data_IF_272767219863
#
_entry.id   IF_272767219863
#
_cell.length_a   1.000
_cell.length_b   1.000
_cell.length_c   1.000
_cell.angle_alpha   90.00
_cell.angle_beta   90.00
_cell.angle_gamma   90.00
#
_symmetry.space_group_name_H-M   'P 1'
#
loop_
_entity.id
_entity.type
_entity.pdbx_description
1 polymer ?
#
# COMPACT_ATOMS: atom_id res chain seq x y z
N UNK A 1 35.22 7.93 23.28
CA UNK A 1 35.35 6.39 23.51
C UNK A 1 35.70 6.12 22.19
N UNK A 2 36.52 5.71 21.35
CA UNK A 2 36.53 5.43 19.69
C UNK A 2 36.68 4.06 20.00
N UNK A 3 35.16 3.46 19.10
CA UNK A 3 34.77 1.74 19.13
C UNK A 3 36.31 1.32 18.18
N UNK A 4 36.42 0.25 18.18
CA UNK A 4 37.30 -0.43 17.31
C UNK A 4 36.75 -0.91 16.02
N UNK A 5 37.25 -0.70 14.79
CA UNK A 5 36.99 -0.48 13.53
C UNK A 5 36.16 -1.40 13.18
N UNK A 6 36.00 -3.22 13.88
CA UNK A 6 35.36 -4.13 13.75
C UNK A 6 33.66 -3.59 14.22
N UNK A 7 33.97 -3.18 15.54
CA UNK A 7 32.50 -2.94 16.33
C UNK A 7 31.74 -1.51 14.61
N UNK A 8 32.85 -0.67 14.53
CA UNK A 8 32.07 -0.41 13.79
C UNK A 8 31.65 -0.58 12.05
N UNK A 9 32.38 -1.50 12.02
CA UNK A 9 31.44 -2.22 10.26
C UNK A 9 30.31 -3.04 11.22
N UNK A 10 30.36 -3.68 12.17
CA UNK A 10 29.02 -4.47 12.52
C UNK A 10 27.87 -3.76 12.58
N UNK A 11 28.05 -2.46 13.33
CA UNK A 11 26.95 -1.89 13.90
C UNK A 11 26.73 -1.43 12.22
N UNK A 12 27.33 -0.81 11.32
CA UNK A 12 26.90 -0.72 9.96
C UNK A 12 26.47 -1.28 9.36
N UNK A 13 26.31 -2.99 9.47
CA UNK A 13 26.01 -3.90 8.62
C UNK A 13 24.55 -3.98 9.23
N UNK A 14 24.53 -3.67 10.62
CA UNK A 14 23.30 -4.26 11.18
C UNK A 14 22.30 -3.08 10.46
N UNK A 15 22.79 -1.94 10.63
CA UNK A 15 22.06 -0.73 10.17
C UNK A 15 21.48 -1.35 8.52
N UNK A 16 22.02 -1.11 7.99
CA UNK A 16 21.75 -1.48 6.43
C UNK A 16 20.97 -2.55 6.55
N UNK A 17 21.13 -3.88 6.74
CA UNK A 17 19.86 -4.88 7.05
C UNK A 17 18.50 -4.71 7.80
N UNK A 18 18.66 -3.65 8.59
CA UNK A 18 17.77 -3.10 9.29
C UNK A 18 16.47 -2.19 7.89
N UNK A 19 17.57 -1.05 7.54
CA UNK A 19 16.76 -0.48 6.15
C UNK A 19 16.29 -1.41 5.10
N UNK A 20 17.00 -2.59 4.78
CA UNK A 20 16.54 -3.31 3.48
C UNK A 20 15.38 -4.29 3.87
N UNK A 21 15.26 -4.53 5.28
CA UNK A 21 14.19 -4.97 5.65
C UNK A 21 12.58 -4.29 5.85
N UNK A 22 13.21 -2.70 6.28
CA UNK A 22 12.23 -1.54 6.59
C UNK A 22 12.01 -1.47 5.14
N UNK A 23 12.76 -1.28 3.89
CA UNK A 23 12.40 -1.00 2.60
C UNK A 23 11.14 -2.36 2.19
N UNK A 24 11.62 -3.56 1.90
CA UNK A 24 10.65 -4.95 1.99
C UNK A 24 9.56 -4.47 2.86
N UNK A 25 9.19 -4.13 4.08
CA UNK A 25 8.14 -3.96 4.55
C UNK A 25 7.05 -2.93 4.08
N UNK A 26 7.59 -1.82 3.71
CA UNK A 26 7.39 -0.49 2.71
C UNK A 26 6.63 -0.65 1.79
N UNK A 27 7.42 -1.48 0.72
CA UNK A 27 6.96 -1.67 -0.42
C UNK A 27 5.74 -2.77 -0.15
N UNK A 28 5.80 -4.17 0.57
CA UNK A 28 4.92 -4.65 0.42
C UNK A 28 3.54 -3.83 0.73
N UNK A 29 3.71 -3.22 1.95
CA UNK A 29 2.65 -2.73 2.23
C UNK A 29 1.94 -1.59 1.53
N UNK A 30 2.73 -0.93 0.85
CA UNK A 30 2.29 0.48 -0.26
C UNK A 30 1.81 -0.68 -1.51
N UNK A 31 2.43 -1.28 -2.07
CA UNK A 31 2.10 -2.31 -3.55
C UNK A 31 0.71 -3.25 -2.67
N UNK A 32 0.41 -3.23 -1.68
CA UNK A 32 -1.24 -3.46 -1.63
C UNK A 32 -2.23 -2.76 -1.92
N UNK A 33 -2.18 -1.63 -1.68
CA UNK A 33 -2.92 -0.02 -2.64
C UNK A 33 -3.33 -0.46 -3.92
N UNK A 34 -2.06 -0.40 -4.67
CA UNK A 34 -2.66 -0.57 -6.21
C UNK A 34 -2.31 -1.52 -6.61
N UNK A 35 -1.99 -2.43 -6.15
CA UNK A 35 -1.68 -3.94 -6.93
C UNK A 35 -3.12 -5.07 -6.89
N UNK A 36 -3.71 -4.38 -5.75
CA UNK A 36 -4.81 -5.51 -5.22
C UNK A 36 -6.37 -4.39 -4.98
N UNK A 37 -6.09 -3.41 -4.10
CA UNK A 37 -7.10 -2.66 -3.41
C UNK A 37 -7.76 -2.22 -3.94
N UNK A 38 -6.84 -0.93 -5.03
CA UNK A 38 -7.74 -0.27 -5.66
C UNK A 38 -8.21 -0.66 -7.17
N UNK A 39 -7.90 -2.26 -8.21
CA UNK A 39 -8.35 -2.32 -8.63
C UNK A 39 -9.52 -2.89 -8.73
N UNK A 40 -9.51 -4.00 -7.57
CA UNK A 40 -10.57 -4.23 -6.57
C UNK A 40 -11.74 -3.53 -6.43
N UNK A 41 -11.48 -2.30 -5.94
CA UNK A 41 -12.26 -1.13 -5.73
C UNK A 41 -13.32 -0.66 -6.75
N UNK A 42 -12.39 -0.39 -8.09
CA UNK A 42 -12.49 -0.13 -9.41
C UNK A 42 -13.73 -1.31 -10.26
N UNK A 43 -13.09 -2.28 -9.80
CA UNK A 43 -13.87 -3.33 -10.40
C UNK A 43 -15.52 -3.43 -9.97
N UNK A 44 -15.59 -2.87 -8.66
CA UNK A 44 -16.45 -3.47 -7.62
C UNK A 44 -17.72 -2.09 -7.81
N UNK A 45 -17.16 -1.03 -8.46
CA UNK A 45 -18.12 0.04 -9.06
C UNK A 45 -18.15 0.21 -10.45
N UNK A 46 -17.41 -0.29 -11.24
CA UNK A 46 -17.27 -0.39 -12.69
C UNK A 46 -16.85 -1.44 -13.38
N UNK A 47 -16.68 -2.77 -12.59
CA UNK A 47 -16.46 -4.00 -13.24
C UNK A 47 -14.95 -3.73 -14.38
N UNK A 48 -14.96 -4.55 -15.22
CA UNK A 48 -13.90 -5.09 -15.78
C UNK A 48 -13.57 -3.80 -16.55
N UNK A 49 -13.94 -2.64 -16.84
CA UNK A 49 -13.31 -1.39 -17.51
C UNK A 49 -12.81 -0.63 -16.52
N UNK A 50 -13.39 -0.58 -15.37
CA UNK A 50 -13.26 0.25 -14.24
C UNK A 50 -11.64 -0.24 -13.62
N UNK A 51 -11.56 -1.28 -13.65
CA UNK A 51 -10.18 -1.98 -12.88
C UNK A 51 -9.24 -1.89 -13.77
N UNK A 52 -8.97 -1.76 -14.75
CA UNK A 52 -8.75 -1.98 -16.45
C UNK A 52 -7.94 -0.20 -16.61
N UNK A 53 -8.80 0.97 -16.58
CA UNK A 53 -9.00 1.91 -16.76
C UNK A 53 -8.08 2.21 -14.88
N UNK A 54 -8.20 2.16 -14.07
CA UNK A 54 -7.51 2.60 -12.67
C UNK A 54 -6.24 1.63 -13.21
N UNK A 55 -5.72 0.59 -13.68
CA UNK A 55 -4.30 -0.23 -13.76
C UNK A 55 -4.07 0.39 -14.88
N UNK A 56 -4.16 1.08 -16.08
CA UNK A 56 -3.93 2.08 -17.00
C UNK A 56 -3.14 3.10 -16.23
N UNK A 57 -3.79 3.86 -15.62
CA UNK A 57 -3.40 5.59 -14.99
C UNK A 57 -2.16 4.85 -14.29
N UNK A 58 -2.20 3.98 -13.66
CA UNK A 58 -1.38 3.61 -12.37
C UNK A 58 0.25 3.27 -12.94
N UNK A 59 0.06 2.55 -14.11
CA UNK A 59 0.82 2.14 -15.42
C UNK A 59 1.75 2.93 -15.47
N UNK A 60 1.02 4.45 -16.11
CA UNK A 60 1.27 5.58 -16.81
C UNK A 60 2.17 6.29 -15.77
N UNK A 61 1.53 6.19 -14.66
CA UNK A 61 2.11 7.21 -13.71
C UNK A 61 3.62 6.66 -13.34
N UNK A 62 3.61 5.21 -12.80
CA UNK A 62 4.91 4.37 -12.92
C UNK A 62 6.05 4.96 -13.94
N UNK A 63 5.48 4.97 -15.21
CA UNK A 63 6.72 5.34 -16.75
C UNK A 63 6.98 6.30 -16.74
N UNK A 64 5.68 7.72 -16.49
CA UNK A 64 6.50 8.90 -16.73
C UNK A 64 6.37 9.86 -15.39
N UNK A 65 6.43 9.32 -14.26
CA UNK A 65 6.58 9.98 -12.45
C UNK A 65 8.22 10.50 -12.83
N UNK A 66 9.16 9.26 -13.05
CA UNK A 66 10.59 9.55 -13.28
C UNK A 66 10.85 9.93 -13.92
N UNK A 67 10.08 11.00 -14.88
CA UNK A 67 10.81 11.94 -15.78
C UNK A 67 11.56 13.08 -15.69
N UNK A 68 13.19 12.92 -15.49
CA UNK A 68 13.87 14.24 -15.60
C UNK A 68 13.39 15.51 -16.17
N UNK A 69 14.36 16.65 -15.77
CA UNK A 69 13.87 17.85 -16.66
C UNK A 69 14.52 18.05 -17.84
N UNK A 70 13.60 18.20 -19.09
CA UNK A 70 12.30 19.22 -19.02
C UNK A 70 11.51 18.79 -18.57
N UNK A 71 11.10 17.44 -18.96
CA UNK A 71 9.36 16.79 -18.85
C UNK A 71 9.09 16.44 -17.39
N UNK A 72 9.60 17.00 -16.45
CA UNK A 72 8.91 16.90 -14.75
C UNK A 72 7.15 17.47 -14.92
N UNK A 73 7.19 18.52 -15.49
CA UNK A 73 5.48 18.66 -15.86
C UNK A 73 4.81 17.88 -16.08
N UNK A 74 4.68 16.79 -17.28
CA UNK A 74 4.74 15.93 -17.77
C UNK A 74 3.96 14.85 -16.92
N UNK A 75 4.98 14.72 -16.00
CA UNK A 75 4.78 13.56 -14.88
C UNK A 75 3.63 14.38 -13.71
N UNK A 76 3.42 15.56 -13.53
CA UNK A 76 2.50 15.91 -12.72
C UNK A 76 0.91 15.42 -12.60
N UNK A 77 0.73 15.29 -14.25
CA UNK A 77 -0.65 15.05 -13.99
C UNK A 77 -0.67 13.72 -14.44
N UNK A 78 -0.20 12.72 -14.32
CA UNK A 78 -0.34 11.12 -13.72
C UNK A 78 -0.39 11.19 -12.71
N UNK A 79 0.25 11.53 -11.70
CA UNK A 79 0.71 11.76 -10.39
C UNK A 79 -0.70 11.83 -9.63
N UNK A 80 -1.18 13.11 -10.19
CA UNK A 80 -2.18 14.14 -9.29
C UNK A 80 -3.36 12.80 -9.50
N UNK A 81 -3.55 12.13 -10.74
CA UNK A 81 -4.54 11.80 -11.09
C UNK A 81 -4.48 10.47 -9.86
N UNK A 82 -3.64 9.72 -10.11
CA UNK A 82 -3.07 8.82 -9.42
C UNK A 82 -3.66 8.85 -7.82
N UNK A 83 -2.88 10.20 -7.27
CA UNK A 83 -3.61 10.47 -5.83
C UNK A 83 -4.78 10.55 -5.89
N UNK A 84 -5.54 11.28 -6.71
CA UNK A 84 -7.01 11.21 -6.37
C UNK A 84 -7.78 10.13 -6.58
N UNK A 85 -7.05 8.94 -7.75
CA UNK A 85 -7.81 7.61 -7.63
C UNK A 85 -7.51 6.88 -6.10
N UNK A 86 -6.43 7.20 -6.13
CA UNK A 86 -5.99 6.09 -4.52
C UNK A 86 -6.32 6.96 -3.22
N UNK A 87 -7.04 8.19 -3.32
CA UNK A 87 -7.55 8.64 -2.28
C UNK A 87 -8.23 7.95 -1.14
N UNK A 88 -9.15 7.49 -1.70
CA UNK A 88 -10.49 6.62 -0.57
C UNK A 88 -10.16 5.04 -0.78
N UNK A 89 -9.51 4.58 -1.72
CA UNK A 89 -8.79 3.02 -1.75
C UNK A 89 -7.73 3.36 -0.35
N UNK A 90 -6.84 4.01 -0.55
CA UNK A 90 -5.99 4.31 0.32
C UNK A 90 -6.25 4.09 2.19
N UNK A 91 -7.46 4.68 2.69
CA UNK A 91 -7.92 4.84 3.62
C UNK A 91 -8.82 3.62 3.92
N UNK A 92 -9.21 2.69 3.30
CA UNK A 92 -9.75 1.36 2.85
C UNK A 92 -8.63 0.32 3.43
N UNK A 93 -7.10 0.93 2.42
CA UNK A 93 -5.91 -0.19 2.47
C UNK A 93 -5.87 -0.13 4.03
N UNK A 94 -5.88 0.64 5.05
CA UNK A 94 -5.28 0.96 5.81
C UNK A 94 -6.51 0.01 6.99
N UNK A 95 -7.74 0.51 6.72
CA UNK A 95 -8.78 -0.48 7.61
C UNK A 95 -8.42 -1.74 7.62
N UNK A 96 -8.43 -2.52 6.11
CA UNK A 96 -8.29 -3.63 6.00
C UNK A 96 -7.06 -4.91 6.43
N UNK A 97 -5.80 -3.37 6.76
CA UNK A 97 -4.70 -4.25 7.35
C UNK A 97 -5.07 -4.10 8.81
N UNK A 98 -5.77 -3.16 9.37
CA UNK A 98 -6.01 -3.06 11.03
C UNK A 98 -7.10 -4.08 11.39
N UNK A 99 -8.06 -4.35 10.55
CA UNK A 99 -8.98 -6.08 10.82
C UNK A 99 -7.92 -7.04 10.90
N UNK A 100 -6.93 -7.15 9.77
CA UNK A 100 -6.17 -8.20 9.44
C UNK A 100 -5.16 -8.11 10.88
N UNK A 101 -5.01 -7.58 11.67
CA UNK A 101 -3.91 -6.97 12.45
C UNK A 101 -4.51 -7.90 13.58
N UNK A 102 -5.94 -8.15 13.62
CA UNK A 102 -6.93 -8.91 15.04
C UNK A 102 -6.00 -9.98 15.74
N UNK A 103 -5.34 -10.73 15.02
CA UNK A 103 -4.49 -11.98 15.46
C UNK A 103 -2.80 -11.06 16.47
N UNK A 104 -2.88 -10.10 15.62
CA UNK A 104 -1.61 -9.08 16.54
C UNK A 104 -1.71 -7.99 17.43
N UNK A 105 -1.95 -6.94 16.80
CA UNK A 105 -1.95 -5.48 17.31
C UNK A 105 -3.11 -4.47 16.57
N UNK A 106 -4.46 -4.42 16.53
CA UNK A 106 -4.97 -3.85 15.53
C UNK A 106 -5.14 -2.11 16.34
N UNK A 107 -5.18 -2.11 17.67
CA UNK A 107 -4.89 -0.51 18.17
C UNK A 107 -3.99 0.23 18.04
N UNK A 108 -3.09 -0.53 18.06
CA UNK A 108 -1.42 -0.21 17.52
C UNK A 108 -1.39 0.27 16.00
N UNK A 109 -2.18 -0.72 15.06
CA UNK A 109 -2.16 -0.10 13.87
C UNK A 109 -2.51 0.77 13.22
N UNK A 110 -4.30 0.88 14.10
CA UNK A 110 -5.26 2.07 14.04
C UNK A 110 -4.48 3.13 14.37
N UNK A 111 -4.15 3.32 15.34
CA UNK A 111 -3.32 4.73 16.05
C UNK A 111 -1.61 5.40 15.32
N UNK A 112 -1.35 4.42 14.91
CA UNK A 112 -0.15 4.70 14.12
C UNK A 112 -0.29 5.10 12.39
N UNK A 113 -1.56 4.28 11.54
CA UNK A 113 -2.04 4.65 10.86
C UNK A 113 -2.89 6.32 10.80
N UNK A 114 -3.44 6.80 12.28
CA UNK A 114 -3.92 8.26 12.19
C UNK A 114 -3.01 9.11 12.42
N UNK A 115 -1.94 8.94 13.12
CA UNK A 115 -0.85 9.76 13.33
C UNK A 115 0.24 9.62 12.39
N UNK A 116 0.30 8.92 11.63
CA UNK A 116 1.76 9.08 10.64
C UNK A 116 1.67 8.92 9.22
N UNK A 117 0.11 8.60 8.96
CA UNK A 117 0.16 8.97 7.50
C UNK A 117 0.74 9.65 6.73
N UNK A 118 0.36 10.68 7.38
CA UNK A 118 0.42 12.19 6.79
C UNK A 118 2.32 12.47 6.08
N UNK A 119 3.24 11.48 6.98
CA UNK A 119 4.42 11.57 6.83
C UNK A 119 5.18 11.51 5.78
N UNK A 120 4.88 10.77 4.88
CA UNK A 120 4.97 10.41 3.46
C UNK A 120 4.64 11.35 2.67
N UNK A 121 5.62 11.62 1.39
CA UNK A 121 5.35 12.71 0.25
C UNK A 121 3.93 12.40 -0.76
N UNK A 122 3.54 11.00 -0.55
CA UNK A 122 2.30 11.02 -1.05
C UNK A 122 1.51 11.08 -0.22
N UNK A 123 -0.11 11.72 -0.50
CA UNK A 123 -1.26 11.57 0.59
C UNK A 123 -2.41 10.24 1.17
N UNK A 124 -1.50 8.87 0.28
CA UNK A 124 -2.27 8.06 -0.09
C UNK A 124 -0.75 6.41 0.67
N UNK A 125 0.24 6.57 0.07
CA UNK A 125 0.67 5.66 0.62
C UNK A 125 1.24 5.55 1.82
N UNK A 126 1.25 6.32 3.07
CA UNK A 126 1.61 6.45 4.19
C UNK A 126 0.70 5.69 4.97
N UNK A 127 -0.79 5.41 4.13
CA UNK A 127 -1.92 4.85 4.97
C UNK A 127 -1.87 3.15 5.15
N UNK A 128 -1.33 2.63 4.60
CA UNK A 128 -1.24 1.15 4.23
C UNK A 128 -0.11 1.07 5.35
N UNK A 129 0.75 2.02 4.65
CA UNK A 129 2.86 1.61 5.77
C UNK A 129 2.52 1.80 6.97
N UNK A 130 1.89 3.02 7.40
CA UNK A 130 1.45 3.14 8.68
C UNK A 130 0.64 2.24 9.70
N UNK A 131 0.07 1.79 9.15
CA UNK A 131 -0.92 0.42 9.56
C UNK A 131 -0.18 -0.77 9.84
N UNK A 132 0.59 -1.39 8.80
CA UNK A 132 1.32 -1.90 8.50
C UNK A 132 2.47 -1.78 10.03
N UNK A 133 3.36 -0.97 10.07
CA UNK A 133 4.19 -0.18 11.12
C UNK A 133 3.62 -0.42 12.49
N UNK A 134 2.63 -0.25 12.43
CA UNK A 134 1.75 -0.11 13.92
C UNK A 134 1.61 -1.65 14.47
N UNK A 135 0.78 -2.23 13.35
CA UNK A 135 0.51 -4.27 13.37
C UNK A 135 2.14 -4.67 13.99
N UNK A 136 2.78 -4.51 13.41
CA UNK A 136 4.26 -5.08 12.98
C UNK A 136 5.32 -4.39 14.58
N UNK A 137 4.65 -3.11 15.07
CA UNK A 137 5.65 -2.48 15.85
C UNK A 137 7.38 -2.84 15.78
N UNK A 138 7.24 -1.77 14.16
CA UNK A 138 8.17 -1.61 13.69
C UNK A 138 8.21 -0.42 13.09
N UNK A 139 9.94 0.24 13.54
CA UNK A 139 10.18 1.65 12.52
C UNK A 139 9.95 1.76 11.18
N UNK A 140 9.28 2.23 10.41
CA UNK A 140 9.67 2.51 9.11
C UNK A 140 10.58 3.65 8.97
N UNK A 141 11.40 3.51 7.76
CA UNK A 141 12.06 4.78 7.78
C UNK A 141 13.23 5.14 6.66
N UNK A 142 12.64 6.04 5.94
CA UNK A 142 14.00 6.82 4.51
C UNK A 142 14.58 7.65 4.75
N UNK A 143 15.70 7.40 5.01
CA UNK A 143 16.87 7.94 5.34
C UNK A 143 16.28 10.15 4.11
N UNK A 144 16.42 10.85 5.62
CA UNK A 144 15.84 12.12 4.81
C UNK A 144 14.75 12.73 4.21
N UNK A 145 13.49 12.00 3.99
CA UNK A 145 12.38 11.52 4.42
C UNK A 145 11.26 11.73 4.48
N UNK A 146 10.96 10.35 5.45
CA UNK A 146 10.56 10.19 6.64
C UNK A 146 10.81 8.97 7.45
N UNK A 147 10.07 8.72 8.97
CA UNK A 147 9.73 8.21 9.95
C UNK A 147 8.44 7.82 10.38
N UNK A 148 8.22 6.42 10.23
CA UNK A 148 6.82 6.08 11.06
C UNK A 148 7.35 5.70 12.27
N UNK A 149 6.16 5.90 12.56
CA UNK A 149 6.41 5.18 13.87
C UNK A 149 7.59 5.17 14.44
N UNK A 150 8.55 6.06 15.13
CA UNK A 150 9.51 6.45 15.67
C UNK A 150 9.95 5.80 17.01
N UNK A 151 8.88 5.44 17.95
CA UNK A 151 8.95 4.31 19.08
C UNK A 151 9.71 3.13 19.10
N UNK A 152 9.43 3.09 17.50
CA UNK A 152 9.04 1.09 17.54
C UNK A 152 10.60 0.71 17.11
N UNK A 153 10.90 -0.50 17.03
CA UNK A 153 12.20 -1.55 16.62
C UNK A 153 12.29 -1.45 15.66
N UNK A 154 13.92 -1.34 15.16
CA UNK A 154 14.16 -1.68 13.85
C UNK A 154 13.84 -2.75 13.06
N UNK A 155 13.21 -2.77 11.97
CA UNK A 155 12.94 -4.09 11.23
C UNK A 155 13.96 -4.98 11.41
N UNK A 156 13.13 -6.60 11.36
CA UNK A 156 13.82 -7.72 11.95
C UNK A 156 13.21 -7.92 10.44
N UNK A 157 14.04 -9.41 9.85
CA UNK A 157 13.82 -10.62 8.80
C UNK A 157 12.63 -11.39 9.03
N UNK A 158 12.41 -11.72 10.30
CA UNK A 158 10.64 -12.07 11.04
C UNK A 158 9.61 -10.86 10.51
N UNK A 159 9.73 -9.61 10.62
CA UNK A 159 8.44 -9.09 10.29
C UNK A 159 8.46 -9.01 8.90
N UNK A 160 9.68 -8.95 8.03
CA UNK A 160 8.79 -9.44 6.37
C UNK A 160 7.90 -10.60 5.89
N UNK A 161 7.90 -11.60 7.08
CA UNK A 161 6.99 -12.91 7.17
C UNK A 161 6.07 -12.27 7.26
N UNK A 162 6.25 -11.59 8.42
CA UNK A 162 4.85 -10.96 9.38
C UNK A 162 4.09 -9.89 8.04
N UNK A 163 4.57 -8.83 8.12
CA UNK A 163 4.20 -7.95 6.24
C UNK A 163 3.28 -9.01 5.69
N UNK A 164 4.11 -10.10 4.78
CA UNK A 164 2.98 -10.74 3.68
C UNK A 164 2.01 -11.48 4.60
N UNK A 165 2.17 -12.04 5.60
CA UNK A 165 1.10 -12.70 6.14
C UNK A 165 -0.32 -12.12 6.20
N UNK A 166 0.03 -10.57 6.82
CA UNK A 166 -0.60 -9.33 7.63
C UNK A 166 -1.33 -8.82 5.95
N UNK A 167 -0.90 -8.55 4.84
CA UNK A 167 -1.23 -7.99 3.43
C UNK A 167 -2.20 -9.06 3.00
N UNK A 168 -1.84 -10.38 3.04
CA UNK A 168 -2.40 -11.48 2.61
C UNK A 168 -4.02 -11.70 3.15
N UNK A 169 -4.16 -11.75 4.66
CA UNK A 169 -5.10 -11.90 5.57
C UNK A 169 -5.71 -10.14 5.10
N UNK A 170 -4.85 -8.98 5.07
CA UNK A 170 -6.27 -8.17 4.62
C UNK A 170 -6.39 -8.06 3.03
N UNK A 171 -6.05 -8.90 1.96
CA UNK A 171 -6.41 -9.06 0.88
C UNK A 171 -8.00 -10.22 0.93
N UNK A 172 -7.68 -11.48 1.44
CA UNK A 172 -8.61 -12.16 1.59
C UNK A 172 -10.11 -11.47 2.39
N UNK A 173 -9.41 -10.39 3.32
CA UNK A 173 -10.69 -9.77 3.85
C UNK A 173 -11.51 -8.71 3.03
N UNK A 174 -10.62 -8.11 2.44
CA UNK A 174 -10.97 -7.23 1.31
C UNK A 174 -11.66 -8.31 -0.17
N UNK A 175 -11.24 -9.52 -0.57
CA UNK A 175 -12.11 -9.98 -1.56
C UNK A 175 -12.84 -10.59 -1.05
N UNK A 176 -13.32 -11.18 0.29
CA UNK A 176 -14.90 -11.77 0.64
C UNK A 176 -15.68 -10.39 0.70
N UNK A 177 -15.36 -9.39 1.11
CA UNK A 177 -16.27 -7.96 0.96
C UNK A 177 -16.48 -7.68 -0.12
N UNK A 178 -15.59 -7.32 -0.92
CA UNK A 178 -15.77 -7.41 -2.79
C UNK A 178 -16.79 -8.46 -3.17
N UNK A 179 -16.78 -9.69 -3.00
CA UNK A 179 -17.38 -11.10 -3.27
C UNK A 179 -18.58 -10.67 -2.55
N UNK A 180 -19.00 -10.44 -1.22
CA UNK A 180 -20.31 -10.24 -0.43
C UNK A 180 -21.01 -9.18 -1.18
N UNK A 181 -20.70 -7.97 -1.44
CA UNK A 181 -21.06 -6.69 -2.00
C UNK A 181 -21.72 -7.35 -3.15
N UNK A 182 -20.75 -7.60 -4.17
CA UNK A 182 -21.46 -8.28 -5.66
C UNK A 182 -22.35 -9.20 -5.88
N UNK A 183 -22.25 -10.18 -4.61
CA UNK A 183 -23.75 -11.44 -4.64
C UNK A 183 -24.71 -10.46 -4.21
N UNK A 184 -24.87 -9.39 -3.16
CA UNK A 184 -25.65 -8.56 -2.54
C UNK A 184 -26.68 -7.54 -3.63
N UNK A 185 -25.89 -7.01 -4.41
CA UNK A 185 -25.73 -6.15 -5.08
C UNK A 185 -26.46 -6.82 -6.47
N UNK A 186 -27.36 -6.49 -7.56
CA UNK A 186 -27.69 -6.96 -8.93
C UNK A 186 -26.81 -6.16 -9.73
N UNK A 187 -25.97 -6.08 -9.36
CA UNK A 187 -24.76 -5.41 -10.50
C UNK A 187 -24.55 -6.46 -11.48
N UNK A 188 -24.84 -7.61 -11.52
CA UNK A 188 -24.87 -8.83 -12.53
C UNK A 188 -25.54 -8.69 -13.23
N UNK A 189 -26.75 -7.59 -13.38
CA UNK A 189 -27.42 -7.28 -14.51
C UNK A 189 -27.14 -5.90 -15.60
N UNK A 190 -26.54 -5.51 -14.96
CA UNK A 190 -25.56 -4.57 -15.73
C UNK A 190 -24.38 -4.95 -16.73
N UNK A 191 -23.78 -5.95 -16.17
CA UNK A 191 -22.91 -6.81 -16.89
C UNK A 191 -23.08 -7.60 -17.99
N UNK A 192 -24.56 -7.88 -18.05
CA UNK A 192 -24.89 -9.13 -18.75
C UNK A 192 -25.51 -8.54 -20.08
N UNK A 193 -25.85 -6.94 -19.64
CA UNK A 193 -26.47 -5.44 -21.09
C UNK A 193 -25.14 -5.70 -21.63
N UNK A 194 -24.05 -5.33 -21.22
CA UNK A 194 -22.80 -5.31 -22.13
C UNK A 194 -22.12 -6.35 -22.36
N UNK A 195 -22.09 -7.27 -21.99
CA UNK A 195 -21.69 -8.44 -22.74
C UNK A 195 -22.81 -9.11 -23.92
N UNK A 196 -23.72 -8.89 -23.67
CA UNK A 196 -25.22 -9.34 -24.97
C UNK A 196 -24.61 -8.41 -25.71
N UNK A 197 -24.34 -6.51 -26.00
CA UNK A 197 -24.00 -6.24 -26.65
C UNK A 197 -22.63 -6.11 -28.01
N UNK A 198 -21.71 -6.84 -26.93
CA UNK A 198 -20.39 -7.01 -27.42
C UNK A 198 -20.46 -8.24 -28.21
N UNK A 199 -21.40 -9.03 -27.55
CA UNK A 199 -21.83 -10.93 -28.29
C UNK A 199 -22.72 -10.91 -29.42
N UNK A 200 -23.56 -9.65 -29.48
CA UNK A 200 -24.60 -9.79 -30.14
C UNK A 200 -24.01 -9.18 -31.73
N UNK A 201 -23.11 -9.93 -32.28
CA UNK A 201 -22.55 -9.69 -33.60
C UNK A 201 -22.97 -11.28 -34.59
#
# INVERSE_FOLDING_TARGET
>A
MHLSPEINLLNQNAAWRSEENGAVIESTSESYLDTILSPLFYFTLFGLPGALAYKAVSTIDSMIGYMEPPYRNLGHVPAKLDDILNYIPARISALMIILAATTQRPIEALNCARQEHNKTPSPNSGWPMAAAAGALRVRLEKPGVYTINPTATSPQPEQIAQTVKLVRAASMILIALVTTVLYLTPTTSAWHGLLSILISD
#
